data_IF_588847768269
#
_entry.id   IF_588847768269
#
_cell.length_a   1.000
_cell.length_b   1.000
_cell.length_c   1.000
_cell.angle_alpha   90.00
_cell.angle_beta   90.00
_cell.angle_gamma   90.00
#
_symmetry.space_group_name_H-M   'P 1'
#
loop_
_entity.id
_entity.type
_entity.pdbx_description
1 polymer ?
2 non-polymer ?
3 non-polymer ?
4 water ?
#
# COMPACT_ATOMS: atom_id res chain seq x y z
N UNK A 18 -0.59 37.38 -6.68
CA UNK A 18 0.07 36.75 -7.86
C UNK A 18 -0.92 35.79 -8.53
N UNK A 19 -1.72 35.07 -7.74
CA UNK A 19 -2.84 34.24 -8.25
C UNK A 19 -2.74 32.72 -8.30
N UNK A 21 -2.36 28.75 -9.12
CA UNK A 21 -1.25 27.87 -9.46
C UNK A 21 -1.83 26.52 -9.86
N UNK A 22 -1.43 26.04 -11.04
CA UNK A 22 -1.80 24.71 -11.50
C UNK A 22 -0.60 23.82 -11.24
N UNK A 23 -0.74 22.92 -10.28
CA UNK A 23 0.30 21.98 -9.87
C UNK A 23 0.09 20.68 -10.61
N UNK A 24 1.11 20.24 -11.33
CA UNK A 24 1.02 18.94 -12.01
C UNK A 24 2.23 18.10 -11.79
N UNK A 25 2.02 16.78 -11.84
CA UNK A 25 3.13 15.81 -11.77
C UNK A 25 2.85 14.72 -12.79
N UNK A 26 3.85 14.41 -13.63
CA UNK A 26 3.77 13.34 -14.63
C UNK A 26 4.65 12.22 -14.07
N UNK A 27 4.19 10.97 -14.13
CA UNK A 27 4.96 9.89 -13.50
C UNK A 27 4.71 8.50 -14.03
N UNK A 28 5.60 7.60 -13.63
CA UNK A 28 5.56 6.18 -13.94
C UNK A 28 5.76 5.48 -12.60
N UNK A 29 4.97 4.44 -12.39
CA UNK A 29 5.07 3.65 -11.16
C UNK A 29 5.97 2.43 -11.41
N UNK A 30 6.48 1.84 -10.33
CA UNK A 30 7.28 0.59 -10.40
C UNK A 30 6.41 -0.63 -10.72
N UNK A 31 5.10 -0.48 -10.51
CA UNK A 31 4.14 -1.56 -10.69
C UNK A 31 3.88 -1.85 -12.15
N UNK A 32 3.49 -3.09 -12.42
CA UNK A 32 3.16 -3.55 -13.75
C UNK A 32 1.93 -2.82 -14.26
N UNK A 33 1.92 -2.55 -15.56
CA UNK A 33 0.77 -1.90 -16.20
C UNK A 33 -0.49 -2.73 -16.00
N UNK A 34 -1.61 -2.04 -15.74
CA UNK A 34 -2.94 -2.64 -15.53
C UNK A 34 -3.09 -3.54 -14.30
N UNK A 35 -2.11 -3.51 -13.39
CA UNK A 35 -2.12 -4.32 -12.18
C UNK A 35 -3.03 -3.73 -11.12
N UNK A 36 -3.27 -4.51 -10.07
CA UNK A 36 -4.08 -4.08 -8.93
C UNK A 36 -3.29 -3.11 -8.08
N UNK A 37 -1.96 -3.29 -8.02
CA UNK A 37 -1.07 -2.37 -7.31
C UNK A 37 -1.15 -0.96 -7.94
N UNK A 38 -1.16 -0.93 -9.28
CA UNK A 38 -1.29 0.32 -10.02
C UNK A 38 -2.64 0.97 -9.68
N UNK A 39 -3.72 0.19 -9.83
CA UNK A 39 -5.10 0.63 -9.53
C UNK A 39 -5.20 1.22 -8.12
N UNK A 40 -4.68 0.49 -7.14
CA UNK A 40 -4.72 0.88 -5.74
C UNK A 40 -3.97 2.18 -5.45
N UNK A 41 -2.81 2.39 -6.10
CA UNK A 41 -2.07 3.65 -5.94
C UNK A 41 -2.93 4.83 -6.44
N UNK A 42 -3.51 4.68 -7.63
CA UNK A 42 -4.34 5.72 -8.24
C UNK A 42 -5.64 6.03 -7.43
N UNK A 43 -6.33 4.97 -7.04
CA UNK A 43 -7.58 5.05 -6.25
C UNK A 43 -7.30 5.71 -4.90
N UNK A 44 -6.25 5.26 -4.21
CA UNK A 44 -5.89 5.82 -2.88
C UNK A 44 -5.36 7.26 -2.96
N UNK A 45 -4.55 7.57 -3.97
CA UNK A 45 -4.05 8.94 -4.18
C UNK A 45 -5.20 9.94 -4.35
N UNK A 46 -6.16 9.56 -5.20
CA UNK A 46 -7.36 10.38 -5.41
C UNK A 46 -8.13 10.64 -4.10
N UNK A 47 -8.42 9.59 -3.34
CA UNK A 47 -9.16 9.72 -2.07
C UNK A 47 -8.45 10.62 -1.07
N UNK A 48 -7.15 10.41 -0.91
CA UNK A 48 -6.32 11.15 0.06
C UNK A 48 -6.11 12.62 -0.32
N UNK A 49 -5.62 12.83 -1.53
CA UNK A 49 -5.19 14.15 -1.98
C UNK A 49 -6.33 15.08 -2.29
N UNK A 50 -7.42 14.57 -2.87
CA UNK A 50 -8.57 15.43 -3.21
C UNK A 50 -9.35 15.94 -1.97
N UNK A 51 -9.16 15.29 -0.83
CA UNK A 51 -9.78 15.64 0.46
C UNK A 51 -9.06 16.76 1.21
N UNK A 52 -7.84 17.10 0.80
CA UNK A 52 -7.05 18.12 1.50
C UNK A 52 -7.58 19.51 1.20
N UNK A 53 -7.79 20.33 2.24
CA UNK A 53 -8.34 21.71 2.07
C UNK A 53 -7.43 22.53 1.14
N UNK A 54 -8.06 23.27 0.23
CA UNK A 54 -7.34 24.07 -0.76
C UNK A 54 -7.12 23.39 -2.11
N UNK A 55 -7.19 22.05 -2.15
CA UNK A 55 -7.05 21.30 -3.41
C UNK A 55 -8.33 21.49 -4.22
N UNK A 56 -8.20 21.98 -5.45
CA UNK A 56 -9.36 22.12 -6.35
C UNK A 56 -9.05 21.46 -7.70
N UNK A 57 -10.10 20.94 -8.32
CA UNK A 57 -10.03 20.34 -9.65
C UNK A 57 -8.93 19.29 -9.76
N UNK A 58 -8.85 18.43 -8.75
CA UNK A 58 -7.92 17.31 -8.76
C UNK A 58 -8.33 16.35 -9.89
N UNK A 59 -7.39 16.09 -10.82
CA UNK A 59 -7.64 15.19 -11.95
C UNK A 59 -6.54 14.17 -12.09
N UNK A 60 -6.93 12.92 -12.37
CA UNK A 60 -6.00 11.84 -12.66
C UNK A 60 -6.07 11.67 -14.16
N UNK A 61 -4.88 11.55 -14.76
CA UNK A 61 -4.72 11.51 -16.19
C UNK A 61 -3.83 10.38 -16.64
N UNK A 62 -4.04 9.94 -17.90
CA UNK A 62 -3.16 9.00 -18.54
C UNK A 62 -2.33 9.87 -19.49
N UNK A 63 -1.02 9.71 -19.49
CA UNK A 63 -0.11 10.48 -20.38
C UNK A 63 0.00 9.68 -21.66
N UNK A 64 -0.32 10.28 -22.82
CA UNK A 64 -0.43 9.54 -24.10
C UNK A 64 0.58 9.82 -25.22
N UNK A 65 1.45 10.82 -25.04
CA UNK A 65 2.49 11.12 -26.03
C UNK A 65 3.54 10.01 -26.00
N UNK A 66 3.89 9.44 -27.16
CA UNK A 66 4.89 8.37 -27.19
C UNK A 66 6.34 8.87 -27.00
N UNK A 67 6.56 10.18 -27.20
CA UNK A 67 7.88 10.80 -27.08
C UNK A 67 8.47 10.81 -25.66
N UNK A 68 7.64 11.06 -24.63
CA UNK A 68 8.08 11.10 -23.21
C UNK A 68 7.63 9.78 -22.54
N UNK A 69 8.47 9.21 -21.67
CA UNK A 69 8.22 7.90 -21.03
C UNK A 69 7.64 8.04 -19.59
N UNK A 70 6.45 8.64 -19.53
CA UNK A 70 5.66 8.77 -18.29
C UNK A 70 4.29 8.25 -18.65
N UNK A 71 3.67 7.50 -17.73
CA UNK A 71 2.38 6.88 -17.97
C UNK A 71 1.18 7.65 -17.48
N UNK A 72 1.35 8.43 -16.42
CA UNK A 72 0.22 9.09 -15.76
C UNK A 72 0.55 10.49 -15.35
N UNK A 73 -0.50 11.23 -15.00
CA UNK A 73 -0.34 12.54 -14.43
C UNK A 73 -1.39 12.84 -13.37
N UNK A 74 -1.03 13.72 -12.43
CA UNK A 74 -2.02 14.31 -11.53
C UNK A 74 -1.93 15.82 -11.78
N UNK A 75 -3.09 16.46 -11.83
CA UNK A 75 -3.23 17.90 -12.01
C UNK A 75 -4.20 18.41 -10.95
N UNK A 77 -5.38 22.53 -8.88
CA UNK A 77 -5.22 23.98 -8.82
C UNK A 77 -5.38 24.49 -7.39
N UNK A 78 -4.57 25.50 -7.09
CA UNK A 78 -4.57 26.19 -5.78
C UNK A 78 -4.85 27.66 -6.05
N UNK A 79 -5.60 28.29 -5.14
CA UNK A 79 -5.92 29.71 -5.23
C UNK A 79 -4.67 30.59 -5.26
N UNK A 80 -3.63 30.19 -4.50
CA UNK A 80 -2.39 30.95 -4.41
C UNK A 80 -1.25 30.10 -3.86
N UNK A 81 -0.04 30.67 -3.79
CA UNK A 81 1.10 29.90 -3.27
C UNK A 81 0.88 29.45 -1.82
N UNK A 82 0.22 30.29 -0.98
CA UNK A 82 -0.08 29.92 0.43
C UNK A 82 -0.84 28.59 0.48
N UNK A 83 -1.91 28.46 -0.32
CA UNK A 83 -2.69 27.21 -0.38
C UNK A 83 -1.85 26.04 -0.85
N UNK A 84 -0.94 26.29 -1.79
CA UNK A 84 -0.06 25.24 -2.33
C UNK A 84 0.87 24.74 -1.22
N UNK A 85 1.52 25.66 -0.53
CA UNK A 85 2.42 25.32 0.57
C UNK A 85 1.68 24.57 1.70
N UNK A 86 0.46 25.01 2.02
CA UNK A 86 -0.38 24.37 3.05
C UNK A 86 -0.79 22.94 2.67
N UNK A 87 -1.05 22.70 1.38
CA UNK A 87 -1.28 21.35 0.87
C UNK A 87 0.00 20.49 1.05
N UNK A 88 1.13 21.04 0.60
CA UNK A 88 2.42 20.30 0.67
C UNK A 88 2.75 19.85 2.08
N UNK A 89 2.51 20.75 3.04
CA UNK A 89 2.84 20.52 4.46
C UNK A 89 1.74 19.82 5.27
N UNK A 90 0.59 19.55 4.64
CA UNK A 90 -0.53 18.90 5.33
C UNK A 90 -0.08 17.50 5.73
N UNK A 91 -0.39 17.05 6.96
CA UNK A 91 0.02 15.70 7.40
C UNK A 91 -0.36 14.56 6.45
N UNK A 92 -1.54 14.64 5.85
CA UNK A 92 -2.00 13.63 4.88
C UNK A 92 -1.12 13.59 3.63
N UNK A 93 -0.67 14.77 3.17
CA UNK A 93 0.20 14.83 1.99
C UNK A 93 1.60 14.31 2.35
N UNK A 94 2.12 14.77 3.50
CA UNK A 94 3.41 14.28 4.01
C UNK A 94 3.45 12.73 4.14
N UNK A 95 2.39 12.15 4.69
CA UNK A 95 2.27 10.71 4.88
C UNK A 95 2.17 10.02 3.52
N UNK A 96 1.35 10.56 2.62
CA UNK A 96 1.23 10.00 1.28
C UNK A 96 2.57 9.94 0.53
N UNK A 97 3.35 11.02 0.61
CA UNK A 97 4.64 11.09 -0.07
C UNK A 97 5.64 10.08 0.52
N UNK A 98 5.69 10.01 1.84
CA UNK A 98 6.57 9.09 2.52
C UNK A 98 6.22 7.63 2.30
N UNK A 99 4.94 7.31 2.46
CA UNK A 99 4.45 5.93 2.48
C UNK A 99 4.01 5.33 1.16
N UNK A 100 3.64 6.18 0.20
CA UNK A 100 3.16 5.72 -1.11
C UNK A 100 3.98 6.22 -2.27
N UNK A 101 4.24 7.52 -2.33
CA UNK A 101 4.94 8.08 -3.50
C UNK A 101 6.38 7.58 -3.59
N UNK A 102 7.17 7.86 -2.57
CA UNK A 102 8.59 7.48 -2.55
C UNK A 102 8.82 5.97 -2.82
N UNK A 103 8.10 5.07 -2.13
CA UNK A 103 8.25 3.63 -2.41
C UNK A 103 7.72 3.09 -3.74
N UNK A 104 6.69 3.71 -4.32
CA UNK A 104 6.00 3.14 -5.49
C UNK A 104 6.25 3.84 -6.81
N UNK A 105 6.72 5.09 -6.79
CA UNK A 105 6.97 5.83 -8.01
C UNK A 105 8.39 5.58 -8.55
N UNK A 106 8.48 5.17 -9.82
CA UNK A 106 9.74 4.90 -10.49
C UNK A 106 10.45 6.21 -10.85
N UNK A 107 9.71 7.11 -11.49
CA UNK A 107 10.23 8.40 -11.93
C UNK A 107 9.12 9.41 -12.13
N UNK A 108 9.47 10.69 -12.07
CA UNK A 108 8.48 11.75 -12.24
C UNK A 108 9.09 13.10 -12.60
N UNK A 109 8.22 14.01 -13.03
CA UNK A 109 8.58 15.40 -13.29
C UNK A 109 7.44 16.22 -12.69
N UNK A 110 7.78 17.29 -11.98
CA UNK A 110 6.81 18.23 -11.47
C UNK A 110 6.82 19.41 -12.43
N UNK A 111 5.65 19.81 -12.92
CA UNK A 111 5.50 20.98 -13.79
C UNK A 111 4.34 21.81 -13.23
N UNK A 112 4.67 22.99 -12.71
CA UNK A 112 3.72 23.90 -12.08
C UNK A 112 3.58 25.13 -12.96
N UNK A 113 2.36 25.64 -13.06
CA UNK A 113 2.04 26.74 -13.89
C UNK A 113 1.26 27.85 -13.23
N UNK A 114 1.50 29.06 -13.74
CA UNK A 114 0.62 30.19 -13.44
C UNK A 114 0.24 30.82 -14.80
N UNK A 115 -0.92 31.52 -14.87
CA UNK A 115 -1.29 32.17 -16.12
C UNK A 115 -0.22 33.19 -16.56
N UNK A 116 0.05 33.26 -17.85
CA UNK A 116 1.02 34.23 -18.36
C UNK A 116 0.47 35.64 -18.13
N UNK A 117 1.33 36.54 -17.66
CA UNK A 117 0.91 37.92 -17.37
N UNK B 19 12.74 -13.17 24.92
CA UNK B 19 11.63 -14.12 25.23
C UNK B 19 10.86 -14.44 23.97
N UNK B 21 8.51 -15.40 20.95
CA UNK B 21 7.07 -15.24 20.71
C UNK B 21 6.74 -15.95 19.41
N UNK B 22 5.73 -16.83 19.45
CA UNK B 22 5.22 -17.50 18.28
C UNK B 22 3.95 -16.75 17.89
N UNK B 23 4.05 -16.01 16.80
CA UNK B 23 2.91 -15.24 16.25
C UNK B 23 2.20 -16.08 15.18
N UNK B 24 0.89 -16.28 15.36
CA UNK B 24 0.10 -17.03 14.38
C UNK B 24 -1.19 -16.31 14.05
N UNK B 25 -1.68 -16.55 12.83
CA UNK B 25 -2.98 -16.05 12.39
C UNK B 25 -3.65 -17.15 11.58
N UNK B 26 -4.92 -17.42 11.89
CA UNK B 26 -5.73 -18.41 11.20
C UNK B 26 -6.73 -17.58 10.40
N UNK B 27 -6.94 -17.90 9.13
CA UNK B 27 -7.79 -17.05 8.29
C UNK B 27 -8.47 -17.73 7.11
N UNK B 28 -9.40 -16.99 6.53
CA UNK B 28 -10.13 -17.38 5.32
C UNK B 28 -10.14 -16.14 4.43
N UNK B 29 -9.89 -16.36 3.15
CA UNK B 29 -9.89 -15.27 2.18
C UNK B 29 -11.28 -15.14 1.53
N UNK B 30 -11.49 -14.01 0.89
CA UNK B 30 -12.74 -13.75 0.16
C UNK B 30 -12.76 -14.50 -1.17
N UNK B 31 -11.60 -14.95 -1.62
CA UNK B 31 -11.42 -15.58 -2.93
C UNK B 31 -11.87 -17.01 -2.94
N UNK B 32 -12.25 -17.50 -4.12
CA UNK B 32 -12.70 -18.87 -4.29
C UNK B 32 -11.51 -19.80 -4.11
N UNK B 33 -11.77 -20.99 -3.55
CA UNK B 33 -10.72 -21.99 -3.34
C UNK B 33 -10.06 -22.35 -4.68
N UNK B 34 -8.73 -22.47 -4.66
CA UNK B 34 -7.89 -22.80 -5.83
C UNK B 34 -7.80 -21.68 -6.90
N UNK B 35 -8.30 -20.48 -6.59
CA UNK B 35 -8.29 -19.39 -7.55
C UNK B 35 -6.88 -18.79 -7.66
N UNK B 36 -6.63 -18.15 -8.80
CA UNK B 36 -5.38 -17.42 -9.02
C UNK B 36 -5.12 -16.38 -7.92
N UNK B 37 -6.18 -15.71 -7.47
CA UNK B 37 -6.10 -14.69 -6.41
C UNK B 37 -5.67 -15.32 -5.06
N UNK B 38 -6.16 -16.52 -4.74
CA UNK B 38 -5.75 -17.22 -3.52
C UNK B 38 -4.27 -17.55 -3.59
N UNK B 39 -3.86 -18.10 -4.74
CA UNK B 39 -2.47 -18.49 -5.00
C UNK B 39 -1.53 -17.28 -4.84
N UNK B 40 -1.88 -16.17 -5.49
CA UNK B 40 -1.10 -14.92 -5.40
C UNK B 40 -1.01 -14.40 -3.96
N UNK B 41 -2.11 -14.44 -3.21
CA UNK B 41 -2.07 -14.00 -1.82
C UNK B 41 -1.03 -14.79 -1.01
N UNK B 42 -1.13 -16.12 -1.08
CA UNK B 42 -0.22 -17.01 -0.36
C UNK B 42 1.25 -16.85 -0.81
N UNK B 43 1.47 -16.80 -2.12
CA UNK B 43 2.86 -16.67 -2.65
C UNK B 43 3.50 -15.36 -2.26
N UNK B 44 2.75 -14.27 -2.46
CA UNK B 44 3.24 -12.91 -2.14
C UNK B 44 3.47 -12.71 -0.64
N UNK B 45 2.55 -13.20 0.19
CA UNK B 45 2.67 -13.10 1.66
C UNK B 45 3.98 -13.72 2.12
N UNK B 46 4.26 -14.93 1.63
CA UNK B 46 5.50 -15.64 1.96
C UNK B 46 6.74 -14.87 1.51
N UNK B 47 6.76 -14.42 0.26
CA UNK B 47 7.89 -13.65 -0.27
C UNK B 47 8.13 -12.35 0.49
N UNK B 48 7.06 -11.61 0.78
CA UNK B 48 7.20 -10.31 1.44
C UNK B 48 7.50 -10.46 2.93
N UNK B 49 6.67 -11.24 3.61
CA UNK B 49 6.77 -11.33 5.09
C UNK B 49 7.99 -12.05 5.57
N UNK B 50 8.37 -13.15 4.93
CA UNK B 50 9.55 -13.93 5.37
C UNK B 50 10.88 -13.18 5.19
N UNK B 51 10.89 -12.18 4.30
CA UNK B 51 12.06 -11.33 4.04
C UNK B 51 12.34 -10.29 5.10
N UNK B 52 11.37 -9.99 5.97
CA UNK B 52 11.51 -8.91 6.99
C UNK B 52 12.48 -9.37 8.10
N UNK B 53 13.45 -8.52 8.45
CA UNK B 53 14.42 -8.80 9.51
C UNK B 53 13.72 -9.16 10.83
N UNK B 54 14.18 -10.26 11.45
CA UNK B 54 13.60 -10.73 12.72
C UNK B 54 12.57 -11.84 12.59
N UNK B 55 11.95 -11.97 11.42
CA UNK B 55 10.98 -13.03 11.13
C UNK B 55 11.76 -14.33 11.01
N UNK B 56 11.41 -15.31 11.83
CA UNK B 56 12.03 -16.64 11.78
C UNK B 56 10.95 -17.72 11.68
N UNK B 57 11.28 -18.81 10.99
CA UNK B 57 10.41 -19.97 10.84
C UNK B 57 9.01 -19.64 10.32
N UNK B 58 8.98 -18.79 9.30
CA UNK B 58 7.72 -18.42 8.68
C UNK B 58 7.18 -19.67 7.98
N UNK B 59 5.95 -20.05 8.33
CA UNK B 59 5.27 -21.21 7.78
C UNK B 59 3.85 -20.89 7.32
N UNK B 60 3.52 -21.37 6.13
CA UNK B 60 2.18 -21.27 5.60
C UNK B 60 1.57 -22.65 5.82
N UNK B 61 0.34 -22.65 6.30
CA UNK B 61 -0.34 -23.86 6.71
C UNK B 61 -1.79 -23.91 6.25
N UNK B 62 -2.30 -25.14 6.05
CA UNK B 62 -3.72 -25.37 5.78
C UNK B 62 -4.30 -25.78 7.12
N UNK B 63 -5.43 -25.16 7.50
CA UNK B 63 -6.08 -25.47 8.77
C UNK B 63 -7.06 -26.59 8.41
N UNK B 64 -6.99 -27.72 9.13
CA UNK B 64 -7.74 -28.93 8.75
C UNK B 64 -8.83 -29.39 9.72
N UNK B 65 -8.94 -28.78 10.90
CA UNK B 65 -9.97 -29.18 11.87
C UNK B 65 -11.33 -28.73 11.35
N UNK B 66 -12.32 -29.65 11.34
CA UNK B 66 -13.68 -29.24 10.95
C UNK B 66 -14.41 -28.43 12.05
N UNK B 67 -13.89 -28.40 13.28
CA UNK B 67 -14.47 -27.62 14.39
C UNK B 67 -14.57 -26.11 14.07
N UNK B 68 -13.45 -25.52 13.63
CA UNK B 68 -13.32 -24.06 13.37
C UNK B 68 -13.37 -23.77 11.84
N UNK B 69 -13.96 -22.65 11.43
CA UNK B 69 -14.14 -22.31 10.00
C UNK B 69 -13.10 -21.33 9.44
N UNK B 70 -11.86 -21.78 9.42
CA UNK B 70 -10.72 -21.03 8.85
C UNK B 70 -9.97 -21.99 7.95
N UNK B 71 -9.51 -21.49 6.81
CA UNK B 71 -8.83 -22.32 5.82
C UNK B 71 -7.32 -22.38 5.94
N UNK B 72 -6.69 -21.29 6.35
CA UNK B 72 -5.24 -21.23 6.36
C UNK B 72 -4.68 -20.68 7.62
N UNK B 73 -3.37 -20.87 7.78
CA UNK B 73 -2.64 -20.24 8.86
C UNK B 73 -1.27 -19.78 8.44
N UNK B 74 -0.83 -18.68 9.05
CA UNK B 74 0.57 -18.26 8.99
C UNK B 74 1.08 -18.37 10.40
N UNK B 75 2.32 -18.83 10.55
CA UNK B 75 2.99 -19.03 11.83
C UNK B 75 4.42 -18.55 11.68
N UNK B 77 8.05 -16.92 14.27
CA UNK B 77 8.59 -16.71 15.61
C UNK B 77 9.56 -15.52 15.62
N UNK B 78 9.52 -14.80 16.74
CA UNK B 78 10.32 -13.62 17.02
C UNK B 78 11.13 -13.89 18.27
N UNK B 79 12.38 -13.40 18.32
CA UNK B 79 13.23 -13.56 19.50
C UNK B 79 12.64 -12.90 20.75
N UNK B 80 11.94 -11.78 20.56
CA UNK B 80 11.35 -11.02 21.66
C UNK B 80 10.27 -10.06 21.14
N UNK B 81 9.57 -9.38 22.06
CA UNK B 81 8.51 -8.44 21.70
C UNK B 81 9.04 -7.29 20.83
N UNK B 82 10.26 -6.81 21.11
CA UNK B 82 10.89 -5.74 20.28
C UNK B 82 10.93 -6.15 18.81
N UNK B 83 11.38 -7.39 18.55
CA UNK B 83 11.43 -7.95 17.18
C UNK B 83 10.04 -8.04 16.55
N UNK B 84 9.06 -8.42 17.36
CA UNK B 84 7.65 -8.52 16.90
C UNK B 84 7.05 -7.14 16.53
N UNK B 85 7.30 -6.13 17.37
CA UNK B 85 6.89 -4.77 17.11
C UNK B 85 7.57 -4.20 15.84
N UNK B 86 8.89 -4.45 15.69
CA UNK B 86 9.65 -3.99 14.53
C UNK B 86 9.14 -4.59 13.21
N UNK B 87 8.75 -5.87 13.27
CA UNK B 87 8.07 -6.55 12.14
C UNK B 87 6.77 -5.88 11.84
N UNK B 88 5.94 -5.71 12.89
CA UNK B 88 4.63 -5.08 12.73
C UNK B 88 4.73 -3.71 12.05
N UNK B 89 5.71 -2.90 12.48
CA UNK B 89 5.88 -1.53 11.96
C UNK B 89 6.74 -1.43 10.70
N UNK B 90 7.29 -2.54 10.23
CA UNK B 90 8.15 -2.52 9.02
C UNK B 90 7.26 -2.08 7.86
N UNK B 91 7.75 -1.14 7.03
CA UNK B 91 6.92 -0.65 5.93
C UNK B 91 6.33 -1.72 4.98
N UNK B 92 7.09 -2.77 4.68
CA UNK B 92 6.59 -3.91 3.89
C UNK B 92 5.40 -4.61 4.54
N UNK B 93 5.43 -4.74 5.87
CA UNK B 93 4.29 -5.33 6.60
C UNK B 93 3.10 -4.36 6.59
N UNK B 94 3.36 -3.09 6.88
CA UNK B 94 2.32 -2.05 6.89
C UNK B 94 1.62 -2.01 5.53
N UNK B 95 2.40 -2.02 4.45
CA UNK B 95 1.84 -2.03 3.06
C UNK B 95 1.06 -3.32 2.77
N UNK B 96 1.64 -4.47 3.14
CA UNK B 96 0.95 -5.75 2.95
C UNK B 96 -0.43 -5.80 3.64
N UNK B 97 -0.48 -5.35 4.89
CA UNK B 97 -1.75 -5.32 5.65
C UNK B 97 -2.80 -4.37 4.98
N UNK B 98 -2.34 -3.17 4.67
CA UNK B 98 -3.18 -2.17 4.02
C UNK B 98 -3.71 -2.63 2.65
N UNK B 99 -2.80 -3.10 1.80
CA UNK B 99 -3.10 -3.40 0.39
C UNK B 99 -3.57 -4.81 0.02
N UNK B 100 -3.24 -5.80 0.87
CA UNK B 100 -3.58 -7.20 0.61
C UNK B 100 -4.41 -7.81 1.69
N UNK B 101 -3.97 -7.71 2.95
CA UNK B 101 -4.71 -8.36 4.06
C UNK B 101 -6.11 -7.79 4.22
N UNK B 102 -6.20 -6.49 4.47
CA UNK B 102 -7.51 -5.87 4.70
C UNK B 102 -8.47 -6.09 3.50
N UNK B 103 -8.05 -5.78 2.26
CA UNK B 103 -8.97 -6.03 1.13
C UNK B 103 -9.36 -7.50 0.81
N UNK B 104 -8.50 -8.49 1.09
CA UNK B 104 -8.71 -9.89 0.69
C UNK B 104 -9.11 -10.89 1.76
N UNK B 105 -8.85 -10.58 3.02
CA UNK B 105 -9.17 -11.53 4.11
C UNK B 105 -10.62 -11.39 4.54
N UNK B 106 -11.34 -12.49 4.51
CA UNK B 106 -12.76 -12.50 4.92
C UNK B 106 -12.86 -12.42 6.44
N UNK B 107 -12.09 -13.25 7.11
CA UNK B 107 -12.07 -13.33 8.57
C UNK B 107 -10.79 -13.95 9.06
N UNK B 108 -10.47 -13.71 10.32
CA UNK B 108 -9.26 -14.23 10.91
C UNK B 108 -9.25 -14.16 12.43
N UNK B 109 -8.31 -14.93 13.00
CA UNK B 109 -8.02 -14.92 14.43
C UNK B 109 -6.51 -14.84 14.62
N UNK B 110 -6.05 -13.98 15.51
CA UNK B 110 -4.63 -13.92 15.87
C UNK B 110 -4.48 -14.70 17.17
N UNK B 111 -3.50 -15.60 17.22
CA UNK B 111 -3.21 -16.40 18.42
C UNK B 111 -1.71 -16.36 18.56
N UNK B 112 -1.22 -15.71 19.61
CA UNK B 112 0.19 -15.52 19.89
C UNK B 112 0.53 -16.26 21.17
N UNK B 113 1.71 -16.90 21.17
CA UNK B 113 2.16 -17.71 22.27
C UNK B 113 3.56 -17.40 22.75
N UNK B 114 3.79 -17.59 24.05
CA UNK B 114 5.15 -17.66 24.60
C UNK B 114 5.21 -18.99 25.36
N UNK B 115 6.42 -19.56 25.58
CA UNK B 115 6.52 -20.78 26.38
C UNK B 115 5.93 -20.60 27.77
N UNK B 116 5.22 -21.62 28.27
CA UNK B 116 4.64 -21.52 29.63
C UNK B 116 5.78 -21.40 30.65
N UNK B 117 5.59 -20.58 31.68
CA UNK B 117 6.61 -20.40 32.75
C UNK B 117 6.11 -19.70 34.02
#
# INVERSE_FOLDING_TARGET
XGSDKIHHHHHHENLYFQGXIRHTVVFTLKHASHSLEEKRFLVDAKKILSAIRGVTHFEQLRQISPKIDYHFGFSXEFADQAAYTRYNDHPDHVAFVRDRWVPEVEKFLEIDYVPLGSVV
XGSDKIHHHHHHENLYFQGXIRHTVVFTLKHASHSLEEKRFLVDAKKILSAIRGVTHFEQLRQISPKIDYHFGFSXEFADQAAYTRYNDHPDHVAFVRDRWVPEVEKFLEIDYVPLGSVV
#
